data_IF_003342218342
#
_entry.id   IF_003342218342
#
_cell.length_a   1.000
_cell.length_b   1.000
_cell.length_c   1.000
_cell.angle_alpha   90.00
_cell.angle_beta   90.00
_cell.angle_gamma   90.00
#
_symmetry.space_group_name_H-M   'P 1'
#
loop_
_entity.id
_entity.type
_entity.pdbx_description
1 polymer ?
#
# COMPACT_ATOMS: atom_id res chain seq x y z
N UNK A 1 39.28 -5.99 -22.01
CA UNK A 1 38.58 -6.23 -20.96
C UNK A 1 37.19 -6.40 -20.95
N UNK A 2 36.42 -7.52 -20.66
CA UNK A 2 35.33 -7.51 -20.76
C UNK A 2 34.47 -7.29 -19.15
N UNK A 3 33.76 -6.59 -19.40
CA UNK A 3 32.83 -6.27 -18.28
C UNK A 3 31.83 -7.47 -18.12
N UNK A 4 32.17 -8.18 -16.64
CA UNK A 4 31.71 -9.11 -15.97
C UNK A 4 30.38 -8.51 -15.19
N UNK A 5 29.28 -8.79 -16.10
CA UNK A 5 27.72 -7.81 -15.35
C UNK A 5 26.96 -9.16 -15.14
N UNK A 6 26.52 -9.38 -13.67
CA UNK A 6 26.05 -9.20 -12.69
C UNK A 6 24.62 -9.89 -13.34
N UNK A 7 23.96 -10.70 -14.08
CA UNK A 7 22.36 -10.81 -14.73
C UNK A 7 21.29 -10.66 -13.92
N UNK A 8 21.73 -11.54 -12.38
CA UNK A 8 20.66 -11.72 -11.23
C UNK A 8 20.37 -9.98 -11.07
N UNK A 9 21.70 -9.13 -10.36
CA UNK A 9 21.35 -7.97 -10.79
C UNK A 9 20.68 -7.02 -11.57
N UNK A 10 20.80 -6.96 -13.04
CA UNK A 10 19.87 -6.85 -13.52
C UNK A 10 18.44 -7.44 -13.52
N UNK A 11 18.34 -8.54 -13.30
CA UNK A 11 16.63 -9.08 -13.16
C UNK A 11 16.15 -8.51 -12.23
N UNK A 12 16.97 -8.33 -10.92
CA UNK A 12 16.23 -7.55 -9.59
C UNK A 12 16.22 -6.17 -9.84
N UNK A 13 17.01 -5.40 -10.38
CA UNK A 13 16.55 -4.08 -10.80
C UNK A 13 15.57 -4.03 -11.67
N UNK A 14 15.28 -4.90 -12.95
CA UNK A 14 13.95 -4.51 -13.55
C UNK A 14 12.62 -5.11 -12.92
N UNK A 15 12.99 -6.13 -11.82
CA UNK A 15 11.22 -6.26 -10.99
C UNK A 15 11.30 -5.71 -9.95
N UNK A 16 12.34 -4.69 -9.80
CA UNK A 16 11.93 -3.08 -8.60
C UNK A 16 11.34 -2.33 -9.70
N UNK A 17 11.72 -2.01 -10.82
CA UNK A 17 11.10 -1.14 -11.84
C UNK A 17 9.72 -1.71 -12.19
N UNK A 18 9.76 -2.21 -12.61
CA UNK A 18 8.38 -3.19 -12.64
C UNK A 18 7.18 -2.66 -11.44
N UNK A 19 7.58 -3.65 -10.35
CA UNK A 19 6.96 -3.26 -8.97
C UNK A 19 6.38 -2.08 -8.53
N UNK A 20 7.13 -0.76 -9.10
CA UNK A 20 7.37 0.45 -8.46
C UNK A 20 6.37 1.05 -9.56
N UNK A 21 6.23 0.49 -11.24
CA UNK A 21 5.86 0.64 -11.91
C UNK A 21 3.95 0.16 -11.70
N UNK A 22 3.88 -0.83 -11.42
CA UNK A 22 2.23 -1.33 -10.92
C UNK A 22 2.60 -0.43 -9.58
N UNK A 23 3.08 -0.22 -8.83
CA UNK A 23 2.26 0.32 -7.62
C UNK A 23 1.75 2.06 -8.34
N UNK A 24 2.15 2.42 -8.94
CA UNK A 24 2.21 3.85 -9.52
C UNK A 24 0.85 3.55 -10.31
N UNK A 25 1.03 2.67 -10.99
CA UNK A 25 -0.54 2.45 -11.38
C UNK A 25 -1.54 2.09 -11.20
N UNK A 26 -1.36 1.48 -9.55
CA UNK A 26 -2.50 0.57 -8.84
C UNK A 26 -3.10 2.21 -7.90
N UNK A 27 -1.75 3.24 -7.31
CA UNK A 27 -2.33 4.57 -7.08
C UNK A 27 -3.43 5.37 -8.10
N UNK A 28 -3.28 5.10 -8.74
CA UNK A 28 -3.60 5.58 -9.77
C UNK A 28 -5.47 5.48 -10.31
N UNK A 29 -5.33 3.98 -9.76
CA UNK A 29 -6.35 3.32 -10.48
C UNK A 29 -7.24 3.26 -8.99
N UNK A 30 -7.24 3.18 -8.09
CA UNK A 30 -7.39 2.86 -6.99
C UNK A 30 -7.76 4.32 -6.15
N UNK A 31 -6.68 5.47 -6.43
CA UNK A 31 -7.12 6.64 -5.79
C UNK A 31 -6.55 6.76 -4.64
N UNK A 32 -6.51 5.45 -3.66
CA UNK A 32 -6.18 5.14 -2.45
C UNK A 32 -4.93 4.96 -2.25
N UNK A 33 -4.09 4.90 -1.48
CA UNK A 33 -2.76 4.13 -0.90
C UNK A 33 -3.37 3.18 0.09
N UNK A 34 -2.30 2.02 0.33
CA UNK A 34 -2.86 0.62 1.22
C UNK A 34 -2.22 1.70 2.91
N UNK A 35 -1.89 2.82 2.86
CA UNK A 35 -1.66 3.66 4.36
C UNK A 35 -3.58 4.73 4.12
N UNK A 36 -3.97 4.96 3.28
CA UNK A 36 -4.80 5.81 3.04
C UNK A 36 -5.83 5.05 3.56
N UNK A 37 -6.15 3.74 2.98
CA UNK A 37 -6.96 2.51 3.57
C UNK A 37 -6.81 2.34 4.91
N UNK A 38 -5.52 1.97 5.40
CA UNK A 38 -5.53 1.80 6.82
C UNK A 38 -6.04 2.97 7.52
N UNK A 39 -5.73 4.29 7.22
CA UNK A 39 -6.06 5.02 7.93
C UNK A 39 -8.06 5.27 7.89
N UNK A 40 -8.13 5.18 7.06
CA UNK A 40 -10.20 5.18 6.90
C UNK A 40 -10.69 4.12 7.84
N UNK A 41 -10.05 2.67 7.93
CA UNK A 41 -10.43 1.49 8.54
C UNK A 41 -9.98 2.20 9.85
N UNK A 42 -8.98 2.96 10.31
CA UNK A 42 -8.94 3.14 11.89
C UNK A 42 -9.85 4.24 12.50
N UNK A 43 -10.53 5.16 11.36
CA UNK A 43 -11.20 6.36 11.48
C UNK A 43 -12.02 5.90 11.71
N UNK A 44 -12.68 4.52 11.12
CA UNK A 44 -14.19 4.35 10.92
C UNK A 44 -14.28 3.31 12.63
N UNK A 45 -13.03 2.57 12.90
CA UNK A 45 -13.23 1.76 14.37
C UNK A 45 -13.21 2.73 15.24
N UNK A 46 -12.28 3.62 15.31
CA UNK A 46 -12.37 4.71 16.44
C UNK A 46 -14.14 4.96 16.65
N UNK A 47 -14.58 5.82 15.26
CA UNK A 47 -16.45 6.25 15.15
C UNK A 47 -17.29 5.19 15.79
N UNK A 48 -16.80 3.98 15.32
CA UNK A 48 -17.92 2.61 15.83
C UNK A 48 -17.11 2.84 16.92
N UNK A 49 -15.92 3.12 17.79
CA UNK A 49 -16.14 2.75 19.36
C UNK A 49 -16.65 3.15 19.87
N UNK A 50 -16.59 5.03 19.48
CA UNK A 50 -17.17 6.20 20.62
C UNK A 50 -18.65 5.82 19.72
N UNK A 51 -19.40 5.24 19.14
CA UNK A 51 -20.83 5.49 18.97
C UNK A 51 -21.01 4.02 19.96
N UNK A 52 -20.68 3.02 19.93
CA UNK A 52 -20.97 2.15 20.69
C UNK A 52 -20.85 2.11 22.29
N UNK A 53 -19.55 2.97 22.40
CA UNK A 53 -19.69 3.49 24.08
C UNK A 53 -20.41 4.68 24.10
N UNK A 54 -21.45 5.53 23.72
CA UNK A 54 -22.15 6.07 24.07
C UNK A 54 -23.36 5.68 24.09
N UNK A 55 -23.79 4.19 23.18
CA UNK A 55 -25.06 3.42 23.02
C UNK A 55 -25.40 2.89 24.60
N UNK A 56 -26.57 3.30 24.75
CA UNK A 56 -27.38 2.64 26.48
C UNK A 56 -28.15 1.52 25.89
N UNK A 57 -27.61 0.39 26.23
CA UNK A 57 -28.46 -0.94 26.12
C UNK A 57 -29.90 -0.53 26.74
N UNK A 58 -30.75 -0.20 26.30
CA UNK A 58 -32.05 -0.69 27.01
C UNK A 58 -32.18 -1.83 26.76
#
# INVERSE_FOLDING_TARGET
MAEIVNLNRARKALARKEAEAQAAANRAKHGRTKAGKANDTRAEARRQALLDGVKREE
#
